data_IF_530111766861
#
_entry.id   IF_530111766861
#
_cell.length_a   1.000
_cell.length_b   1.000
_cell.length_c   1.000
_cell.angle_alpha   90.00
_cell.angle_beta   90.00
_cell.angle_gamma   90.00
#
_symmetry.space_group_name_H-M   'P 1'
#
loop_
_entity.id
_entity.type
_entity.pdbx_description
1 polymer ?
#
# COMPACT_ATOMS: atom_id res chain seq x y z
N UNK A 1 -19.08 10.27 26.52
CA UNK A 1 -19.24 8.61 26.76
C UNK A 1 -18.72 7.85 25.82
N UNK A 2 -19.03 7.98 24.46
CA UNK A 2 -18.49 7.25 23.63
C UNK A 2 -16.65 7.20 23.12
N UNK A 3 -16.08 7.88 23.56
CA UNK A 3 -14.48 8.33 23.95
C UNK A 3 -14.08 7.64 25.48
N UNK A 4 -15.05 7.60 26.02
CA UNK A 4 -14.11 6.72 27.75
C UNK A 4 -14.52 5.55 27.38
N UNK A 5 -15.39 5.01 26.39
CA UNK A 5 -15.67 3.41 26.24
C UNK A 5 -14.65 3.25 25.45
N UNK A 6 -14.40 3.73 24.15
CA UNK A 6 -12.61 3.30 23.34
C UNK A 6 -11.62 3.45 24.24
N UNK A 7 -11.07 4.01 24.64
CA UNK A 7 -10.39 4.18 25.61
C UNK A 7 -10.06 2.90 26.73
N UNK A 8 -11.06 2.89 27.28
CA UNK A 8 -11.20 1.21 27.99
C UNK A 8 -11.31 -0.29 27.47
N UNK A 9 -11.87 0.35 26.27
CA UNK A 9 -11.89 -1.32 25.33
C UNK A 9 -10.34 -1.54 24.82
N UNK A 10 -9.81 -0.48 24.67
CA UNK A 10 -8.57 0.09 24.18
C UNK A 10 -7.65 -1.05 25.21
N UNK A 11 -7.26 -0.49 26.27
CA UNK A 11 -6.97 -0.72 27.24
C UNK A 11 -7.10 -2.23 27.87
N UNK A 12 -8.58 -2.67 28.09
CA UNK A 12 -8.47 -3.93 28.11
C UNK A 12 -7.99 -4.83 27.13
N UNK A 13 -8.49 -4.59 26.05
CA UNK A 13 -7.56 -5.09 24.75
C UNK A 13 -5.89 -5.59 24.79
N UNK A 14 -5.52 -4.49 25.21
CA UNK A 14 -3.79 -4.43 25.22
C UNK A 14 -3.63 -5.36 26.39
N UNK A 15 -4.26 -4.72 27.44
CA UNK A 15 -3.83 -6.21 28.52
C UNK A 15 -4.08 -7.15 28.68
N UNK A 16 -5.35 -7.89 27.94
CA UNK A 16 -5.96 -9.28 27.39
C UNK A 16 -4.72 -10.03 26.49
N UNK A 17 -4.35 -8.86 25.41
CA UNK A 17 -3.72 -9.14 24.95
C UNK A 17 -1.84 -9.26 24.70
N UNK A 18 -1.67 -8.63 25.82
CA UNK A 18 0.17 -8.23 26.44
C UNK A 18 0.31 -7.68 25.44
N UNK A 19 0.07 -6.52 24.81
CA UNK A 19 0.39 -5.44 24.34
C UNK A 19 0.50 -5.57 22.73
N UNK A 20 -0.18 -7.06 22.68
CA UNK A 20 -0.61 -7.51 20.88
C UNK A 20 -1.82 -7.18 19.81
N UNK A 21 -2.36 -6.51 20.87
CA UNK A 21 -3.75 -6.19 20.16
C UNK A 21 -3.39 -4.86 18.80
N UNK A 22 -3.49 -5.16 17.78
CA UNK A 22 -3.79 -4.09 16.52
C UNK A 22 -4.46 -3.50 16.58
N UNK A 23 -4.81 -2.48 16.75
CA UNK A 23 -5.68 -0.80 16.54
C UNK A 23 -5.99 -0.44 15.03
N UNK A 24 -6.54 -0.47 14.44
CA UNK A 24 -6.87 0.19 13.49
C UNK A 24 -7.48 2.09 13.27
N UNK A 25 -6.29 2.90 12.93
CA UNK A 25 -6.99 4.48 13.51
C UNK A 25 -7.22 5.16 12.42
N UNK A 26 -8.13 5.93 11.81
CA UNK A 26 -7.90 6.66 10.78
C UNK A 26 -7.94 8.06 11.60
N UNK A 27 -6.53 8.33 10.92
CA UNK A 27 -5.97 9.76 11.56
C UNK A 27 -6.39 11.32 10.96
N UNK A 28 -6.87 11.21 9.90
CA UNK A 28 -7.03 12.25 9.30
C UNK A 28 -8.15 12.36 8.25
N UNK A 29 -8.57 11.67 7.00
CA UNK A 29 -9.81 11.46 6.64
C UNK A 29 -10.25 10.63 6.76
N UNK A 30 -11.69 10.75 7.19
CA UNK A 30 -12.39 9.89 7.93
C UNK A 30 -13.72 9.22 7.21
N UNK A 31 -13.96 10.25 6.57
CA UNK A 31 -14.90 10.07 5.50
C UNK A 31 -14.91 9.49 4.03
N UNK A 32 -14.94 8.18 3.42
CA UNK A 32 -14.42 7.86 2.42
C UNK A 32 -15.27 8.54 1.03
N UNK A 33 -16.52 8.82 1.50
CA UNK A 33 -17.14 9.76 0.75
C UNK A 33 -16.54 11.18 -0.08
N UNK A 34 -16.09 11.82 0.70
CA UNK A 34 -15.50 13.05 0.64
C UNK A 34 -13.61 12.46 0.01
N UNK A 35 -13.24 11.57 0.82
CA UNK A 35 -11.69 10.63 -0.51
C UNK A 35 -11.96 10.55 -1.33
N UNK A 36 -13.01 9.89 -1.57
CA UNK A 36 -13.90 9.36 -2.73
C UNK A 36 -13.95 10.75 -4.15
N UNK A 37 -14.37 11.51 -3.52
CA UNK A 37 -14.63 13.10 -4.58
C UNK A 37 -13.32 13.58 -4.58
N UNK A 38 -12.45 13.91 -3.49
CA UNK A 38 -11.44 14.14 -4.08
C UNK A 38 -10.50 13.32 -4.95
N UNK A 39 -10.32 12.34 -4.89
CA UNK A 39 -10.17 11.54 -5.85
C UNK A 39 -10.07 11.12 -7.19
N UNK A 40 -11.51 11.89 -7.30
CA UNK A 40 -11.79 11.36 -8.60
C UNK A 40 -12.55 12.55 -8.97
N UNK A 41 -12.49 13.51 -8.39
CA UNK A 41 -13.17 15.16 -8.99
C UNK A 41 -11.57 16.01 -9.37
N UNK A 42 -10.48 15.94 -8.87
CA UNK A 42 -9.34 16.71 -9.38
C UNK A 42 -8.52 15.87 -10.16
N UNK A 43 -8.07 16.60 -10.95
CA UNK A 43 -6.85 15.95 -11.87
C UNK A 43 -5.64 15.95 -11.58
N UNK A 44 -5.79 16.53 -10.12
CA UNK A 44 -4.36 17.27 -9.35
C UNK A 44 -4.16 16.58 -8.41
N UNK A 45 -4.89 15.66 -8.01
CA UNK A 45 -4.68 14.54 -6.93
C UNK A 45 -4.46 13.16 -7.23
N UNK A 46 -3.17 12.84 -6.89
CA UNK A 46 -2.25 11.45 -6.96
C UNK A 46 -2.51 11.19 -5.29
N UNK A 47 -3.03 9.54 -5.24
CA UNK A 47 -2.14 8.65 -3.85
C UNK A 47 -0.46 8.67 -4.06
N UNK A 48 0.13 8.59 -2.85
CA UNK A 48 1.04 9.21 -2.85
C UNK A 48 1.65 8.95 -1.78
N UNK A 49 2.40 8.87 -0.41
CA UNK A 49 3.43 8.89 0.49
C UNK A 49 2.19 8.18 1.81
N UNK A 50 2.80 6.61 2.15
CA UNK A 50 2.34 6.35 3.55
C UNK A 50 3.28 6.82 4.61
N UNK A 51 2.85 6.62 5.75
CA UNK A 51 3.93 6.87 6.88
C UNK A 51 4.42 5.38 7.92
N UNK A 52 4.18 4.51 6.56
CA UNK A 52 5.08 3.18 6.83
C UNK A 52 6.48 3.07 7.16
N UNK A 53 6.94 3.20 8.30
CA UNK A 53 8.24 2.82 8.62
C UNK A 53 8.52 3.85 9.63
N UNK A 54 7.90 4.71 9.31
CA UNK A 54 7.56 5.75 10.67
C UNK A 54 7.31 5.38 11.62
N UNK A 55 8.21 5.34 13.11
CA UNK A 55 7.99 4.70 14.27
C UNK A 55 7.73 3.07 14.29
N UNK A 56 8.58 2.26 13.33
CA UNK A 56 8.41 1.12 12.83
C UNK A 56 7.60 -0.05 13.21
N UNK A 57 7.63 0.08 14.69
CA UNK A 57 6.14 -1.00 15.29
C UNK A 57 4.88 -0.23 15.85
N UNK A 58 4.67 1.12 15.19
CA UNK A 58 3.68 1.69 15.54
C UNK A 58 2.59 2.03 14.29
N UNK A 59 3.26 2.14 13.30
CA UNK A 59 2.37 2.60 11.57
C UNK A 59 2.89 1.92 10.83
N UNK A 60 1.65 1.34 9.65
CA UNK A 60 1.87 0.11 9.19
C UNK A 60 0.67 0.81 8.33
N UNK A 61 0.50 1.82 7.34
CA UNK A 61 0.04 1.55 5.89
C UNK A 61 0.56 1.67 4.42
N UNK A 62 1.64 0.69 4.46
CA UNK A 62 2.43 0.09 3.43
C UNK A 62 1.29 -0.09 2.48
N UNK A 63 0.67 -1.02 2.58
CA UNK A 63 -0.67 -1.35 1.99
C UNK A 63 -1.60 -0.37 1.09
N UNK A 64 -1.13 1.02 0.91
CA UNK A 64 -2.34 2.41 0.49
C UNK A 64 -1.63 2.13 -0.92
N UNK A 65 -0.74 1.20 -1.88
CA UNK A 65 -1.08 1.35 -3.53
C UNK A 65 -1.40 -0.03 -4.01
N UNK A 66 -1.79 -1.12 -3.30
CA UNK A 66 -2.95 -2.10 -3.15
C UNK A 66 -4.39 -2.15 -3.11
N UNK A 67 -4.48 -1.32 -1.60
CA UNK A 67 -6.00 -0.53 -1.36
C UNK A 67 -6.77 0.02 -2.35
N UNK A 68 -5.82 0.86 -3.43
CA UNK A 68 -6.31 1.46 -4.83
C UNK A 68 -6.90 0.32 -5.69
N UNK A 69 -6.14 -1.32 -5.69
CA UNK A 69 -6.46 -1.83 -6.69
C UNK A 69 -7.77 -2.83 -5.85
N UNK A 70 -7.92 -3.19 -4.89
CA UNK A 70 -8.25 -3.94 -4.42
C UNK A 70 -10.10 -3.12 -3.75
N UNK A 71 -9.67 -2.37 -3.16
CA UNK A 71 -10.99 -0.97 -2.20
C UNK A 71 -11.43 -0.07 -3.38
N UNK A 72 -10.52 0.66 -4.30
CA UNK A 72 -11.13 2.00 -5.12
C UNK A 72 -11.21 1.25 -6.28
N UNK A 73 -10.66 0.47 -7.05
CA UNK A 73 -10.92 -0.24 -8.35
C UNK A 73 -12.17 -1.77 -8.05
N UNK A 74 -11.86 -2.52 -7.20
CA UNK A 74 -12.31 -3.99 -7.43
C UNK A 74 -13.86 -3.99 -6.48
N UNK A 75 -13.94 -3.26 -5.36
CA UNK A 75 -14.99 -3.32 -4.21
C UNK A 75 -16.07 -2.06 -4.06
N UNK A 76 -15.40 -1.44 -4.51
CA UNK A 76 -16.42 -0.17 -4.77
C UNK A 76 -16.15 0.83 -6.10
N UNK A 77 -15.48 0.23 -7.36
CA UNK A 77 -16.03 0.38 -8.72
C UNK A 77 -15.93 1.60 -8.69
N UNK A 78 -15.24 2.92 -7.81
CA UNK A 78 -15.05 4.16 -7.68
C UNK A 78 -14.22 4.80 -9.32
N UNK A 79 -12.62 3.69 -9.51
CA UNK A 79 -12.04 3.74 -10.70
C UNK A 79 -12.02 2.12 -11.49
N UNK A 80 -12.28 2.40 -13.10
CA UNK A 80 -11.46 1.74 -14.06
C UNK A 80 -10.16 1.02 -13.72
N UNK A 81 -9.76 0.38 -13.58
CA UNK A 81 -8.72 -0.75 -13.72
C UNK A 81 -7.42 0.09 -13.54
N UNK A 82 -7.56 0.55 -15.64
CA UNK A 82 -6.80 1.79 -16.28
C UNK A 82 -6.44 2.80 -15.68
N UNK A 83 -7.56 3.74 -14.88
CA UNK A 83 -7.46 4.76 -13.93
C UNK A 83 -6.91 4.44 -12.78
N UNK A 84 -6.72 3.26 -12.12
CA UNK A 84 -6.46 3.11 -10.93
C UNK A 84 -4.58 3.02 -10.87
N UNK A 85 -4.54 2.01 -11.89
CA UNK A 85 -3.01 2.19 -12.90
C UNK A 85 -2.55 3.45 -13.02
N UNK A 86 -2.98 4.17 -13.66
CA UNK A 86 -2.50 5.65 -14.09
C UNK A 86 -2.41 6.59 -12.95
N UNK A 87 -3.07 6.67 -11.64
CA UNK A 87 -3.29 7.09 -10.68
C UNK A 87 -1.78 6.65 -9.62
N UNK A 88 -1.09 5.31 -10.03
CA UNK A 88 0.26 4.97 -9.69
C UNK A 88 1.08 4.58 -10.40
N UNK A 89 0.91 5.24 -12.04
CA UNK A 89 2.30 4.91 -12.90
C UNK A 89 2.44 6.31 -13.54
N UNK A 90 1.84 6.55 -14.71
CA UNK A 90 1.49 7.68 -15.73
C UNK A 90 1.45 9.26 -14.97
N UNK A 91 0.29 9.03 -14.49
CA UNK A 91 -0.06 10.28 -13.71
C UNK A 91 1.42 11.10 -12.89
N UNK A 92 1.98 10.40 -11.35
CA UNK A 92 2.68 10.83 -10.99
C UNK A 92 3.91 11.06 -11.16
N UNK A 93 4.32 10.04 -12.73
CA UNK A 93 5.67 10.18 -13.57
C UNK A 93 5.35 11.75 -14.36
N UNK A 94 4.42 12.11 -14.86
CA UNK A 94 4.30 12.99 -15.14
C UNK A 94 4.51 14.23 -14.98
N UNK A 95 3.67 14.19 -13.21
CA UNK A 95 3.92 15.53 -12.55
C UNK A 95 5.83 15.28 -11.80
N UNK A 96 6.24 13.99 -11.56
CA UNK A 96 7.55 14.33 -11.51
C UNK A 96 8.58 14.54 -12.95
N UNK A 97 8.14 14.64 -13.78
CA UNK A 97 8.64 14.43 -14.70
C UNK A 97 9.87 13.36 -15.17
N UNK A 98 9.33 12.51 -15.00
CA UNK A 98 10.03 11.24 -15.39
C UNK A 98 9.49 10.83 -16.99
N UNK A 99 10.34 10.76 -17.94
CA UNK A 99 10.30 10.62 -19.53
C UNK A 99 10.08 9.08 -19.69
N UNK A 100 11.17 8.31 -18.74
CA UNK A 100 11.91 6.78 -19.43
C UNK A 100 10.66 5.80 -18.89
N UNK A 101 9.98 6.42 -17.77
CA UNK A 101 8.58 5.42 -17.01
C UNK A 101 7.31 5.48 -17.30
N UNK A 102 6.44 4.89 -16.56
CA UNK A 102 5.32 4.91 -16.17
C UNK A 102 4.15 4.79 -16.88
N UNK A 103 4.75 4.10 -18.59
CA UNK A 103 3.75 3.36 -19.03
C UNK A 103 4.54 2.22 -20.14
N UNK A 104 3.72 1.38 -20.42
CA UNK A 104 4.44 0.15 -21.30
C UNK A 104 4.45 0.60 -23.06
N UNK A 105 5.45 1.06 -23.37
CA UNK A 105 6.01 1.30 -24.33
C UNK A 105 7.47 1.42 -24.95
N UNK A 106 8.13 0.72 -26.25
CA UNK A 106 8.71 0.95 -26.79
C UNK A 106 9.95 1.69 -26.44
N UNK A 107 10.74 1.35 -25.54
CA UNK A 107 11.97 2.58 -25.55
C UNK A 107 11.99 2.92 -24.09
N UNK A 108 10.71 2.48 -23.48
CA UNK A 108 10.66 3.01 -21.80
C UNK A 108 11.89 1.62 -20.91
N UNK A 109 11.81 2.13 -19.72
CA UNK A 109 12.14 1.09 -18.68
C UNK A 109 11.42 0.17 -18.24
N UNK A 110 11.54 -0.94 -18.63
CA UNK A 110 10.67 -2.09 -18.57
C UNK A 110 10.58 -2.43 -16.72
N UNK A 111 10.20 -1.52 -16.11
CA UNK A 111 9.43 -1.41 -14.79
C UNK A 111 8.00 -1.85 -14.79
N UNK A 112 7.61 -2.94 -14.16
CA UNK A 112 6.30 -3.54 -14.78
C UNK A 112 6.22 -4.40 -13.11
N UNK A 113 4.96 -4.80 -13.18
CA UNK A 113 4.16 -5.40 -11.77
C UNK A 113 2.86 -6.17 -12.87
N UNK A 114 3.17 -7.68 -12.74
CA UNK A 114 2.38 -8.92 -13.34
C UNK A 114 1.35 -9.13 -11.66
N UNK A 115 0.06 -8.98 -11.66
CA UNK A 115 -0.92 -9.49 -10.90
C UNK A 115 -2.49 -9.70 -11.40
N UNK A 116 -2.90 -10.06 -10.37
CA UNK A 116 -4.38 -10.65 -10.47
C UNK A 116 -5.00 -9.42 -10.20
N UNK A 117 -5.89 -8.95 -11.38
CA UNK A 117 -7.06 -7.82 -10.67
C UNK A 117 -8.13 -8.45 -9.83
N UNK A 118 -8.14 -9.65 -10.35
CA UNK A 118 -9.22 -9.93 -8.98
C UNK A 118 -9.44 -10.70 -8.06
N UNK A 119 -8.04 -10.95 -7.68
CA UNK A 119 -7.31 -11.40 -6.08
C UNK A 119 -6.36 -10.37 -5.50
N UNK A 120 -6.02 -9.26 -6.61
CA UNK A 120 -5.03 -8.09 -5.75
C UNK A 120 -5.66 -7.68 -4.36
N UNK A 121 -5.16 -7.74 -3.14
CA UNK A 121 -5.58 -7.53 -1.83
C UNK A 121 -4.19 -7.09 -0.72
N UNK A 122 -4.15 -6.27 0.11
CA UNK A 122 -3.27 -6.33 1.18
C UNK A 122 -3.49 -7.20 2.13
N UNK A 123 -2.46 -7.69 2.61
CA UNK A 123 -2.81 -8.22 4.10
C UNK A 123 -3.17 -7.32 5.51
N UNK A 124 -3.56 -8.27 6.38
CA UNK A 124 -3.04 -7.75 7.66
C UNK A 124 -1.44 -7.70 7.72
N UNK A 125 -1.42 -6.73 8.74
CA UNK A 125 0.24 -6.18 8.90
C UNK A 125 0.32 -7.06 10.65
N UNK A 126 1.53 -7.69 10.21
CA UNK A 126 2.37 -8.82 11.06
C UNK A 126 3.33 -7.95 12.04
N UNK A 127 3.39 -8.31 12.89
CA UNK A 127 4.61 -7.95 13.76
C UNK A 127 5.50 -8.89 13.83
N UNK A 128 6.91 -8.65 13.50
CA UNK A 128 8.24 -9.32 13.26
C UNK A 128 8.97 -8.61 14.53
N UNK A 129 10.32 -9.71 14.25
CA UNK A 129 11.31 -9.88 15.29
C UNK A 129 12.59 -9.95 14.89
N UNK A 130 12.99 -9.20 13.67
CA UNK A 130 14.29 -8.95 12.97
C UNK A 130 14.90 -7.78 13.12
N UNK A 131 15.16 -7.33 13.53
CA UNK A 131 15.97 -6.01 14.13
C UNK A 131 16.78 -5.99 14.94
N UNK A 132 17.50 -5.48 15.23
CA UNK A 132 18.74 -5.61 16.39
C UNK A 132 18.34 -6.00 17.75
N UNK A 133 18.85 -6.86 17.79
CA UNK A 133 17.99 -7.08 19.76
C UNK A 133 17.28 -8.30 19.84
N UNK A 134 16.33 -8.23 18.64
CA UNK A 134 15.10 -9.04 18.70
C UNK A 134 14.29 -8.12 18.62
N UNK A 135 14.61 -6.57 18.16
CA UNK A 135 13.59 -5.08 18.20
C UNK A 135 12.27 -5.77 17.04
N UNK A 136 11.34 -5.14 17.75
CA UNK A 136 9.75 -5.44 16.94
C UNK A 136 9.79 -4.36 15.53
N UNK A 137 9.06 -4.72 14.29
CA UNK A 137 8.45 -4.11 13.41
C UNK A 137 7.21 -4.68 12.60
N UNK A 138 6.54 -3.59 12.50
CA UNK A 138 5.61 -4.39 11.73
C UNK A 138 6.09 -4.45 10.07
N UNK A 139 5.31 -5.75 9.35
CA UNK A 139 5.60 -5.73 8.16
C UNK A 139 4.29 -6.36 7.45
N UNK A 140 4.00 -5.24 6.02
CA UNK A 140 2.80 -5.79 5.51
C UNK A 140 3.17 -6.54 3.94
N UNK A 141 2.64 -7.62 3.81
CA UNK A 141 2.40 -8.50 2.72
C UNK A 141 1.10 -7.72 1.72
N UNK A 142 1.14 -8.56 0.61
CA UNK A 142 -0.10 -8.47 -0.10
C UNK A 142 -0.19 -9.90 -0.95
N UNK A 143 -0.92 -9.97 -1.50
CA UNK A 143 -1.33 -11.35 -2.49
C UNK A 143 -1.70 -10.51 -3.96
N UNK A 144 -1.94 -11.33 -4.96
CA UNK A 144 -2.26 -11.37 -6.34
C UNK A 144 -1.38 -10.62 -7.17
N UNK A 145 0.17 -10.26 -6.56
CA UNK A 145 1.36 -10.22 -7.08
C UNK A 145 1.85 -11.64 -7.85
N UNK A 146 2.35 -11.74 -9.31
CA UNK A 146 2.55 -12.36 -9.78
C UNK A 146 4.70 -12.71 -10.10
N UNK A 147 4.28 -11.02 -10.36
CA UNK A 147 6.21 -10.75 -10.32
C UNK A 147 5.91 -9.16 -10.59
N UNK A 148 7.17 -8.64 -10.01
CA UNK A 148 7.61 -7.57 -10.02
C UNK A 148 9.19 -7.53 -10.69
N UNK A 149 9.23 -6.64 -12.14
CA UNK A 149 9.89 -6.71 -13.27
C UNK A 149 11.11 -5.37 -12.89
N UNK A 150 12.03 -5.31 -12.86
CA UNK A 150 12.61 -3.84 -12.47
C UNK A 150 13.93 -4.12 -13.65
N UNK A 151 14.20 -2.85 -14.82
CA UNK A 151 15.01 -2.65 -15.57
C UNK A 151 14.35 -3.89 -15.99
N UNK A 152 14.05 -4.58 -16.51
CA UNK A 152 13.44 -6.10 -17.34
C UNK A 152 14.14 -7.35 -16.89
N UNK A 153 13.99 -7.21 -15.14
CA UNK A 153 14.90 -8.10 -14.21
C UNK A 153 13.47 -8.39 -13.43
N UNK A 154 13.32 -9.82 -13.23
CA UNK A 154 11.97 -10.32 -12.16
C UNK A 154 13.10 -10.28 -10.53
N UNK A 155 12.59 -9.08 -10.17
CA UNK A 155 13.29 -8.78 -8.70
C UNK A 155 12.45 -9.78 -7.66
N UNK A 156 10.97 -9.63 -7.91
CA UNK A 156 10.13 -10.48 -6.92
C UNK A 156 9.46 -11.50 -7.79
N UNK A 157 9.05 -12.91 -7.24
CA UNK A 157 7.89 -13.70 -7.96
C UNK A 157 6.93 -14.42 -6.97
N UNK A 158 5.80 -14.29 -6.87
CA UNK A 158 4.84 -14.80 -6.16
C UNK A 158 4.94 -14.57 -5.13
N UNK A 159 5.04 -13.42 -4.42
CA UNK A 159 5.82 -12.35 -3.18
C UNK A 159 7.15 -12.56 -2.73
N UNK A 160 7.86 -13.30 -3.07
CA UNK A 160 9.34 -13.55 -2.52
C UNK A 160 10.44 -13.22 -3.44
N UNK A 161 11.01 -12.31 -2.64
CA UNK A 161 12.76 -11.95 -3.39
C UNK A 161 13.46 -13.15 -3.96
N UNK A 162 13.89 -12.40 -5.79
CA UNK A 162 14.91 -13.38 -6.37
C UNK A 162 16.09 -13.18 -6.10
N UNK A 163 16.39 -12.56 -5.15
CA UNK A 163 18.07 -12.17 -5.06
C UNK A 163 18.44 -11.00 -5.91
N UNK A 164 17.49 -10.56 -7.28
CA UNK A 164 18.20 -9.70 -8.16
C UNK A 164 18.21 -8.35 -7.86
N UNK A 165 18.99 -7.40 -7.92
CA UNK A 165 19.16 -6.24 -7.81
C UNK A 165 19.47 -5.41 -8.71
N UNK A 166 18.40 -4.86 -9.81
CA UNK A 166 18.40 -4.23 -11.00
C UNK A 166 18.18 -2.89 -10.63
N UNK A 167 17.85 -2.37 -9.74
CA UNK A 167 17.44 -1.33 -9.74
C UNK A 167 18.47 -0.06 -10.08
N UNK A 168 18.55 1.06 -11.02
CA UNK A 168 19.82 1.97 -11.17
C UNK A 168 18.93 3.49 -11.13
#
# INVERSE_FOLDING_TARGET
>A
RQRQMCIRDRLRLSKETQGRALFNWHMFQKDMGELKDLLTKSSHIYPGLGDAGAHVSQIMDAGWSTFILSYWYRETGTFTLEQAVEKMTSGPAKVLGLTDRGVLSLGMKADINVFDADQVTELQPTLVHDFPNGAPRFIQKSRGFKATIVNGAVSVRDGELTGTRAGK
#
